data_IF_701307275504
#
_entry.id   IF_701307275504
#
_cell.length_a   1.000
_cell.length_b   1.000
_cell.length_c   1.000
_cell.angle_alpha   90.00
_cell.angle_beta   90.00
_cell.angle_gamma   90.00
#
_symmetry.space_group_name_H-M   'P 1'
#
loop_
_entity.id
_entity.type
_entity.pdbx_description
1 polymer ?
#
# COMPACT_ATOMS: atom_id res chain seq x y z
N UNK A 1 11.04 8.75 -22.14
CA UNK A 1 11.84 9.02 -21.42
C UNK A 1 10.56 9.17 -19.94
N UNK A 2 9.64 9.61 -19.53
CA UNK A 2 8.38 9.92 -19.34
C UNK A 2 7.43 9.20 -18.16
N UNK A 3 7.49 7.65 -19.09
CA UNK A 3 7.02 6.56 -18.54
C UNK A 3 7.76 6.01 -17.33
N UNK A 4 9.24 6.21 -17.80
CA UNK A 4 9.70 5.84 -16.98
C UNK A 4 10.37 6.35 -15.69
N UNK A 5 9.86 7.61 -15.46
CA UNK A 5 10.11 8.47 -14.22
C UNK A 5 8.88 7.98 -13.49
N UNK A 6 7.43 8.21 -14.44
CA UNK A 6 5.95 7.98 -13.89
C UNK A 6 6.48 7.02 -12.88
N UNK A 7 6.94 5.24 -13.82
CA UNK A 7 7.12 3.92 -12.65
C UNK A 7 7.65 3.87 -11.85
N UNK A 8 8.83 4.70 -11.43
CA UNK A 8 9.30 4.87 -10.56
C UNK A 8 8.51 5.64 -9.65
N UNK A 9 7.84 6.74 -9.55
CA UNK A 9 7.48 7.78 -8.76
C UNK A 9 6.05 6.78 -8.03
N UNK A 10 5.80 5.66 -8.75
CA UNK A 10 4.86 5.05 -8.54
C UNK A 10 5.52 3.90 -7.90
N UNK A 11 6.42 3.11 -7.94
CA UNK A 11 7.14 2.22 -7.13
C UNK A 11 7.75 2.46 -6.15
N UNK A 12 8.40 4.34 -5.86
CA UNK A 12 8.08 4.65 -4.25
C UNK A 12 7.29 4.89 -3.58
N UNK A 13 5.93 4.82 -4.24
CA UNK A 13 4.91 4.93 -3.67
C UNK A 13 4.05 3.78 -3.40
N UNK A 14 4.46 2.45 -3.90
CA UNK A 14 4.22 1.52 -3.34
C UNK A 14 5.07 0.93 -1.95
N UNK A 15 6.29 1.44 -2.06
CA UNK A 15 7.03 0.93 -1.10
C UNK A 15 7.03 1.43 0.32
N UNK A 16 5.99 2.92 0.28
CA UNK A 16 5.42 3.80 0.86
C UNK A 16 4.42 3.69 2.10
N UNK A 17 3.89 2.57 1.03
CA UNK A 17 2.38 2.29 1.36
C UNK A 17 2.79 0.51 2.19
N UNK A 18 3.77 0.29 1.57
CA UNK A 18 3.84 -1.33 2.44
C UNK A 18 5.05 -1.26 4.11
N UNK A 19 5.70 -0.08 4.00
CA UNK A 19 5.97 0.38 5.09
C UNK A 19 4.81 0.37 6.34
N UNK A 20 3.61 1.56 5.69
CA UNK A 20 2.29 1.50 6.38
C UNK A 20 1.97 0.35 7.04
N UNK A 21 1.81 -0.60 5.65
CA UNK A 21 0.93 -1.38 6.68
C UNK A 21 1.78 -2.37 7.05
N UNK A 22 3.06 -2.77 7.22
CA UNK A 22 3.94 -3.04 8.16
C UNK A 22 3.57 -2.61 9.35
N UNK A 23 3.49 -1.32 9.45
CA UNK A 23 3.40 -0.78 11.24
C UNK A 23 2.27 -0.91 11.64
N UNK A 24 1.08 -1.10 10.48
CA UNK A 24 0.14 -1.29 11.25
C UNK A 24 -0.59 -2.42 11.79
N UNK A 25 0.43 -3.20 11.05
CA UNK A 25 0.36 -4.97 11.40
C UNK A 25 0.95 -5.06 12.96
N UNK A 26 2.12 -4.39 13.00
CA UNK A 26 3.17 -4.37 13.97
C UNK A 26 1.73 -3.64 15.43
N UNK A 27 1.19 -2.51 14.98
CA UNK A 27 0.78 -2.15 16.02
C UNK A 27 -0.45 -2.55 16.38
N UNK A 28 -1.77 -3.32 15.55
CA UNK A 28 -2.57 -3.98 15.85
C UNK A 28 -2.06 -5.47 16.48
N UNK A 29 -0.93 -5.85 16.34
CA UNK A 29 -0.39 -7.06 17.23
C UNK A 29 -0.22 -6.88 18.63
N UNK A 30 0.08 -5.22 19.16
CA UNK A 30 0.31 -5.12 20.52
C UNK A 30 -0.71 -4.87 21.18
N UNK A 31 -1.57 -4.63 20.67
CA UNK A 31 -3.10 -4.15 20.68
C UNK A 31 -4.42 -5.57 21.24
N UNK A 32 -4.04 -6.78 21.94
CA UNK A 32 -4.40 -7.70 22.21
C UNK A 32 -6.40 -7.35 22.50
N UNK A 33 -6.69 -6.29 22.28
CA UNK A 33 -7.77 -6.02 23.32
C UNK A 33 -8.69 -4.76 22.56
N UNK A 34 -7.72 -4.27 21.02
CA UNK A 34 -8.45 -3.28 20.44
C UNK A 34 -9.58 -3.83 19.35
N UNK A 35 -10.25 -3.43 18.75
CA UNK A 35 -11.31 -3.99 17.88
C UNK A 35 -10.68 -4.20 16.75
N UNK A 36 -10.09 -5.54 15.96
CA UNK A 36 -9.74 -5.31 14.65
C UNK A 36 -10.18 -4.99 13.68
N UNK A 37 -11.85 -4.59 13.75
CA UNK A 37 -12.49 -3.56 12.66
C UNK A 37 -11.80 -2.09 12.37
N UNK A 38 -11.31 -1.63 12.83
CA UNK A 38 -10.35 -0.03 12.84
C UNK A 38 -9.26 -0.03 12.17
N UNK A 39 -8.01 -1.31 12.26
CA UNK A 39 -6.74 -1.74 11.70
C UNK A 39 -7.48 -2.53 10.05
N UNK A 40 -8.35 -3.27 10.30
CA UNK A 40 -8.58 -3.93 8.80
C UNK A 40 -9.17 -2.71 8.14
N UNK A 41 -9.85 -1.88 8.11
CA UNK A 41 -10.38 -0.82 7.51
C UNK A 41 -9.08 0.12 6.72
N UNK A 42 -8.47 0.40 7.66
CA UNK A 42 -6.85 0.97 7.10
C UNK A 42 -6.30 0.54 6.30
N UNK A 43 -5.96 -1.50 6.93
CA UNK A 43 -5.19 -2.04 5.70
C UNK A 43 -5.92 -2.59 4.75
N UNK A 44 -7.12 -2.79 4.42
CA UNK A 44 -7.88 -2.89 3.16
C UNK A 44 -7.53 -1.61 2.14
N UNK A 45 -7.71 -0.11 2.89
CA UNK A 45 -7.73 1.34 2.08
C UNK A 45 -5.85 1.01 1.26
N UNK A 46 -5.25 0.62 1.68
CA UNK A 46 -3.65 0.44 1.51
C UNK A 46 -3.85 -0.44 0.79
N UNK A 47 -4.20 -2.04 0.66
CA UNK A 47 -3.99 -3.09 -0.15
C UNK A 47 -5.28 -2.53 -1.30
N UNK A 48 -5.80 -1.92 -1.73
CA UNK A 48 -6.40 -1.34 -2.17
C UNK A 48 -5.74 -0.24 -3.29
N UNK A 49 -4.98 0.61 -2.30
CA UNK A 49 -4.24 1.73 -3.30
C UNK A 49 -3.03 0.95 -4.08
N UNK A 50 -2.00 -0.04 -3.57
CA UNK A 50 -1.18 -0.76 -3.92
C UNK A 50 -1.77 -1.70 -5.19
N UNK A 51 -2.75 -2.52 -4.91
CA UNK A 51 -3.09 -3.03 -6.23
C UNK A 51 -3.73 -2.20 -7.25
N UNK A 52 -4.15 -0.68 -7.33
CA UNK A 52 -4.29 -0.36 -8.34
C UNK A 52 -3.24 0.35 -9.00
N UNK A 53 -2.00 1.11 -7.97
CA UNK A 53 -0.84 1.70 -8.00
C UNK A 53 -0.12 0.48 -9.38
N UNK A 54 -0.08 -0.79 -9.17
CA UNK A 54 0.84 -2.23 -9.84
C UNK A 54 -0.30 -2.48 -10.87
N UNK A 55 -1.50 -2.13 -11.35
CA UNK A 55 -2.65 -2.07 -12.52
C UNK A 55 -2.20 -1.04 -13.05
N UNK A 56 -1.26 0.10 -12.61
CA UNK A 56 -1.07 1.36 -13.23
C UNK A 56 0.10 0.98 -14.13
N UNK A 57 1.13 0.24 -13.36
CA UNK A 57 2.09 0.41 -13.57
C UNK A 57 2.08 -1.09 -15.00
N UNK A 58 1.52 -1.69 -14.65
CA UNK A 58 1.28 -2.75 -16.08
C UNK A 58 0.50 -2.51 -17.24
N UNK A 59 -0.31 -1.52 -16.93
CA UNK A 59 -0.72 -0.87 -18.17
C UNK A 59 0.36 0.04 -18.96
N UNK A 60 1.26 0.69 -18.04
CA UNK A 60 2.06 1.85 -18.42
C UNK A 60 3.38 0.66 -19.28
N UNK A 61 3.61 -1.09 -19.20
CA UNK A 61 4.25 -1.49 -19.59
C UNK A 61 3.85 -2.01 -21.08
N UNK A 62 2.56 -1.85 -21.00
CA UNK A 62 2.03 -2.56 -22.73
C UNK A 62 2.24 -1.56 -23.95
#
# INVERSE_FOLDING_TARGET
>A
MEQKQTNIVIRIRILELEDKLLDLIIISNKYENIPVPVFELEMNAILKEIGYLENLIEFNLK
#
